data_IF_487961386681
#
_entry.id   IF_487961386681
#
_cell.length_a   1.000
_cell.length_b   1.000
_cell.length_c   1.000
_cell.angle_alpha   90.00
_cell.angle_beta   90.00
_cell.angle_gamma   90.00
#
_symmetry.space_group_name_H-M   'P 1'
#
loop_
_entity.id
_entity.type
_entity.pdbx_description
1 polymer ?
#
# COMPACT_ATOMS: atom_id res chain seq x y z
N UNK A 1 37.14 -28.13 -16.32
CA UNK A 1 36.68 -27.02 -16.44
C UNK A 1 35.18 -26.63 -16.74
N UNK A 2 35.10 -27.79 -17.86
CA UNK A 2 33.85 -27.84 -18.87
C UNK A 2 32.42 -27.78 -17.92
N UNK A 3 32.53 -29.03 -17.05
CA UNK A 3 31.09 -28.73 -16.09
C UNK A 3 30.76 -27.15 -15.59
N UNK A 4 31.90 -26.38 -15.22
CA UNK A 4 31.83 -25.09 -15.23
C UNK A 4 30.99 -24.03 -15.75
N UNK A 5 31.62 -24.62 -17.33
CA UNK A 5 30.67 -23.56 -18.39
C UNK A 5 29.85 -23.88 -18.66
N UNK A 6 29.30 -25.16 -18.11
CA UNK A 6 27.83 -25.88 -18.92
C UNK A 6 27.45 -24.86 -17.83
N UNK A 7 27.54 -25.54 -16.40
CA UNK A 7 26.37 -24.73 -15.49
C UNK A 7 26.19 -23.14 -15.64
N UNK A 8 27.30 -22.34 -16.47
CA UNK A 8 27.26 -20.57 -16.17
C UNK A 8 26.46 -20.45 -17.90
N UNK A 9 26.12 -21.20 -18.76
CA UNK A 9 25.18 -21.18 -19.76
C UNK A 9 23.93 -21.95 -19.42
N UNK A 10 23.40 -22.60 -18.82
CA UNK A 10 22.08 -23.26 -17.94
C UNK A 10 21.88 -21.78 -17.03
N UNK A 11 22.29 -21.28 -16.29
CA UNK A 11 22.29 -20.40 -15.45
C UNK A 11 21.61 -19.22 -16.29
N UNK A 12 22.25 -19.25 -17.62
CA UNK A 12 22.27 -17.79 -18.39
C UNK A 12 20.62 -17.92 -19.27
N UNK A 13 20.56 -19.24 -19.37
CA UNK A 13 19.57 -19.67 -20.56
C UNK A 13 18.52 -19.49 -19.81
N UNK A 14 18.33 -20.28 -17.78
CA UNK A 14 17.17 -20.07 -17.00
C UNK A 14 16.50 -18.27 -16.91
N UNK A 15 18.16 -17.38 -16.55
CA UNK A 15 17.67 -15.81 -16.50
C UNK A 15 16.60 -15.42 -17.54
N UNK A 16 17.28 -16.15 -19.46
CA UNK A 16 16.89 -15.06 -19.95
C UNK A 16 15.73 -15.82 -20.33
N UNK A 17 14.72 -16.99 -20.72
CA UNK A 17 13.21 -18.18 -19.99
C UNK A 17 12.45 -17.10 -19.33
N UNK A 18 13.25 -16.78 -17.54
CA UNK A 18 12.35 -16.51 -17.13
C UNK A 18 12.06 -14.66 -17.21
N UNK A 19 12.99 -13.88 -17.99
CA UNK A 19 12.74 -12.41 -18.44
C UNK A 19 11.61 -12.62 -19.40
N UNK A 20 11.87 -13.72 -20.67
CA UNK A 20 10.54 -13.89 -21.47
C UNK A 20 9.32 -13.94 -21.25
N UNK A 21 9.77 -14.89 -20.16
CA UNK A 21 8.29 -15.28 -19.15
C UNK A 21 7.69 -13.92 -18.60
N UNK A 22 8.59 -13.44 -18.04
CA UNK A 22 7.86 -11.97 -17.55
C UNK A 22 7.26 -11.05 -18.43
N UNK A 23 8.52 -10.54 -19.40
CA UNK A 23 7.50 -9.72 -20.52
C UNK A 23 6.59 -10.45 -21.01
N UNK A 24 6.50 -11.59 -21.47
CA UNK A 24 5.00 -11.85 -22.38
C UNK A 24 4.29 -11.60 -21.21
N UNK A 25 4.04 -12.28 -20.08
CA UNK A 25 2.53 -12.02 -19.03
C UNK A 25 2.50 -10.29 -18.69
N UNK A 26 3.44 -9.57 -18.49
CA UNK A 26 3.43 -7.90 -18.54
C UNK A 26 2.89 -7.72 -20.00
N UNK A 27 2.79 -8.04 -21.29
CA UNK A 27 2.76 -7.83 -22.58
C UNK A 27 1.37 -8.42 -22.53
N UNK A 28 0.77 -9.13 -22.23
CA UNK A 28 -0.54 -10.21 -22.12
C UNK A 28 -1.31 -9.45 -21.05
N UNK A 29 -1.21 -8.84 -19.92
CA UNK A 29 -2.16 -8.37 -19.28
C UNK A 29 -1.81 -6.45 -19.99
N UNK A 30 -1.40 -6.26 -20.67
CA UNK A 30 -0.91 -4.38 -21.27
C UNK A 30 -2.27 -4.41 -22.47
N UNK A 31 -2.39 -5.56 -23.26
CA UNK A 31 -3.21 -6.10 -23.94
C UNK A 31 -4.65 -6.35 -23.50
N UNK A 32 -5.32 -6.79 -22.46
CA UNK A 32 -6.25 -6.74 -21.67
C UNK A 32 -6.32 -5.66 -21.23
N UNK A 33 -5.43 -4.79 -20.74
CA UNK A 33 -5.87 -3.68 -20.30
C UNK A 33 -5.98 -2.63 -21.54
N UNK A 34 -5.39 -2.33 -22.34
CA UNK A 34 -5.79 -1.40 -23.70
C UNK A 34 -7.21 -1.75 -24.39
N UNK A 35 -7.33 -3.39 -23.96
CA UNK A 35 -8.76 -3.22 -24.70
C UNK A 35 -10.20 -2.92 -23.90
N UNK A 36 -9.57 -3.29 -22.86
CA UNK A 36 -11.28 -2.84 -21.93
C UNK A 36 -11.17 -1.32 -21.62
N UNK A 37 -9.85 -0.53 -21.76
CA UNK A 37 -9.70 0.90 -21.83
C UNK A 37 -10.33 1.62 -22.71
N UNK A 38 -10.62 0.70 -23.53
CA UNK A 38 -10.95 1.37 -25.19
C UNK A 38 -12.66 0.84 -25.44
N UNK A 39 -13.66 0.64 -24.27
CA UNK A 39 -14.87 0.44 -23.92
C UNK A 39 -15.66 1.09 -23.07
N UNK A 40 -15.54 1.66 -22.04
CA UNK A 40 -15.83 2.48 -21.10
C UNK A 40 -15.51 4.24 -21.15
N UNK A 41 -16.39 4.77 -22.04
CA UNK A 41 -17.26 5.98 -21.71
C UNK A 41 -18.48 5.48 -20.76
N UNK A 42 -18.69 5.43 -19.27
CA UNK A 42 -19.97 5.58 -18.99
C UNK A 42 -19.76 5.62 -17.37
N UNK A 43 -19.96 6.38 -16.53
CA UNK A 43 -20.20 6.10 -14.80
C UNK A 43 -21.05 5.13 -14.37
N UNK A 44 -21.03 4.70 -13.01
CA UNK A 44 -22.12 4.74 -11.89
C UNK A 44 -21.94 4.15 -10.64
N UNK A 45 -21.39 4.91 -9.77
CA UNK A 45 -22.06 5.53 -8.09
C UNK A 45 -23.04 4.74 -7.80
N UNK A 46 -22.73 4.03 -6.69
CA UNK A 46 -23.70 4.03 -5.57
C UNK A 46 -22.74 3.25 -4.39
N UNK A 47 -23.26 3.89 -2.97
CA UNK A 47 -22.61 3.92 -1.71
C UNK A 47 -24.28 4.03 -0.63
N UNK A 48 -24.05 3.78 0.53
CA UNK A 48 -25.10 2.36 1.18
C UNK A 48 -25.82 2.80 1.67
N UNK A 49 -26.26 1.66 2.44
CA UNK A 49 -26.40 2.24 4.31
C UNK A 49 -26.15 0.82 5.12
N UNK A 50 -25.42 1.20 6.03
CA UNK A 50 -25.29 1.85 7.59
C UNK A 50 -26.13 1.02 8.42
N UNK A 51 -25.83 0.48 9.64
CA UNK A 51 -26.49 0.23 10.72
C UNK A 51 -25.53 0.11 11.96
N UNK A 52 -25.12 1.06 13.04
CA UNK A 52 -25.52 1.75 14.00
C UNK A 52 -24.93 1.43 15.45
N UNK A 53 -24.76 2.15 16.25
CA UNK A 53 -23.54 2.29 17.17
C UNK A 53 -24.38 1.30 18.76
N UNK A 54 -22.99 1.19 19.35
CA UNK A 54 -22.74 0.19 20.61
C UNK A 54 -22.14 0.64 21.67
N UNK A 55 -22.49 1.12 22.53
CA UNK A 55 -21.78 2.15 23.42
C UNK A 55 -20.82 1.73 24.42
N UNK A 56 -19.85 2.60 24.45
CA UNK A 56 -18.59 2.50 25.45
C UNK A 56 -19.23 2.98 26.84
N UNK A 57 -18.29 2.14 28.07
CA UNK A 57 -17.54 2.45 28.28
C UNK A 57 -16.05 1.78 28.90
N UNK A 58 -14.94 2.03 30.09
CA UNK A 58 -14.27 3.15 30.26
C UNK A 58 -12.90 3.18 29.96
N UNK A 59 -12.37 4.28 29.97
CA UNK A 59 -10.71 3.84 29.68
C UNK A 59 -10.01 2.88 30.93
N UNK A 60 -9.41 1.64 30.10
CA UNK A 60 -8.09 1.68 31.04
C UNK A 60 -7.11 1.94 30.25
N UNK A 61 -6.08 1.87 31.01
CA UNK A 61 -4.50 2.72 31.13
C UNK A 61 -4.05 1.50 29.93
N UNK A 62 -3.03 2.16 28.90
CA UNK A 62 -2.99 0.79 27.90
C UNK A 62 -1.41 0.22 28.69
N UNK A 63 -2.60 -0.90 29.03
CA UNK A 63 -1.49 -2.46 29.11
C UNK A 63 -1.08 -2.38 27.81
N UNK A 64 0.47 -2.33 28.04
CA UNK A 64 1.29 -3.04 26.97
C UNK A 64 0.73 -4.44 26.93
N UNK A 65 -0.22 -4.68 25.65
CA UNK A 65 -0.58 -5.81 25.54
C UNK A 65 0.84 -6.19 24.53
N UNK A 66 1.92 -6.65 25.18
CA UNK A 66 3.02 -7.68 24.93
C UNK A 66 2.82 -8.26 23.27
N UNK A 67 2.95 -7.36 22.30
CA UNK A 67 2.57 -8.14 21.24
C UNK A 67 3.58 -9.44 21.09
N UNK A 68 3.17 -10.44 21.54
CA UNK A 68 3.83 -11.84 21.48
C UNK A 68 3.51 -12.24 20.44
N UNK A 69 5.15 -12.01 19.10
CA UNK A 69 5.20 -12.36 18.15
C UNK A 69 6.07 -11.55 17.22
N UNK A 70 6.07 -10.03 17.69
CA UNK A 70 7.02 -9.05 16.98
C UNK A 70 7.97 -9.11 17.75
N UNK A 71 9.60 -8.98 17.16
CA UNK A 71 10.82 -9.14 17.93
C UNK A 71 11.14 -7.73 18.28
N UNK A 72 11.84 -7.39 19.18
CA UNK A 72 12.18 -6.15 20.46
C UNK A 72 12.56 -5.44 19.39
N UNK A 73 13.57 -5.74 18.48
CA UNK A 73 14.07 -4.84 17.38
C UNK A 73 13.12 -4.35 16.37
N UNK A 74 12.47 -4.62 16.19
CA UNK A 74 11.38 -3.76 15.32
C UNK A 74 10.40 -3.62 15.96
N UNK A 75 9.87 -3.84 17.31
CA UNK A 75 9.16 -2.73 18.19
C UNK A 75 10.17 -1.24 18.49
N UNK A 76 11.77 -1.77 18.54
CA UNK A 76 12.54 -0.46 18.82
C UNK A 76 12.63 0.18 17.24
N UNK A 77 12.73 -0.22 17.12
CA UNK A 77 12.97 0.44 15.32
C UNK A 77 12.28 1.34 15.18
N UNK A 78 10.56 0.73 15.49
CA UNK A 78 9.02 0.98 14.83
C UNK A 78 9.19 2.89 16.24
N UNK A 79 9.44 2.63 17.15
CA UNK A 79 9.29 3.59 18.05
C UNK A 79 10.30 4.62 18.10
N UNK A 80 11.84 4.47 17.69
CA UNK A 80 12.65 5.26 17.44
C UNK A 80 12.16 5.96 15.73
N UNK A 81 11.58 5.57 15.08
CA UNK A 81 10.50 5.93 13.73
C UNK A 81 9.46 6.94 14.07
N UNK A 82 9.21 6.57 15.32
CA UNK A 82 7.70 7.16 15.32
C UNK A 82 8.33 8.45 16.05
N UNK A 83 9.30 8.37 17.10
CA UNK A 83 10.09 9.40 18.25
C UNK A 83 11.43 10.41 17.14
N UNK A 84 11.03 9.81 15.99
CA UNK A 84 11.97 10.70 14.59
C UNK A 84 11.40 11.74 14.34
N UNK A 85 9.90 11.39 13.88
CA UNK A 85 8.95 11.83 13.23
C UNK A 85 7.92 13.29 14.23
N UNK A 86 7.72 12.85 15.37
CA UNK A 86 6.67 13.64 16.45
C UNK A 86 7.49 14.34 17.08
N UNK A 87 8.93 13.61 17.73
CA UNK A 87 9.95 14.78 18.27
C UNK A 87 10.97 15.22 17.77
N UNK A 88 11.72 15.30 16.66
CA UNK A 88 12.30 15.86 16.06
C UNK A 88 11.94 17.09 15.71
N UNK A 89 13.60 18.16 15.87
CA UNK A 89 13.66 19.13 15.70
C UNK A 89 12.60 20.31 15.09
N UNK A 90 12.12 19.76 14.02
CA UNK A 90 11.06 20.02 12.87
C UNK A 90 9.46 19.38 12.95
N UNK A 91 9.14 19.02 14.20
CA UNK A 91 7.86 18.26 14.03
C UNK A 91 6.75 18.24 13.08
N UNK A 92 5.96 17.84 13.43
CA UNK A 92 5.14 17.83 11.72
C UNK A 92 4.01 19.63 12.49
N UNK A 93 4.52 20.28 11.32
CA UNK A 93 3.68 21.54 11.26
C UNK A 93 3.04 21.55 9.49
N UNK A 94 2.20 21.61 9.53
CA UNK A 94 1.36 22.18 8.25
C UNK A 94 1.52 23.56 8.07
N UNK A 95 2.57 23.61 6.80
CA UNK A 95 2.83 24.97 6.42
C UNK A 95 1.73 25.78 5.46
N UNK A 96 0.98 24.77 5.14
CA UNK A 96 -0.07 25.53 4.05
C UNK A 96 -1.05 24.14 3.59
N UNK A 97 -2.31 24.94 4.13
CA UNK A 97 -3.75 23.91 3.57
C UNK A 97 -3.98 24.49 2.05
N UNK A 98 -3.69 23.67 1.28
CA UNK A 98 -4.64 24.24 -0.36
C UNK A 98 -5.81 22.96 -0.77
N UNK A 99 -7.33 23.27 -0.76
CA UNK A 99 -8.20 22.14 -1.38
C UNK A 99 -7.31 22.33 -2.96
N UNK A 100 -7.47 20.76 -3.15
CA UNK A 100 -7.05 20.69 -4.43
C UNK A 100 -8.72 20.07 -4.66
N UNK A 101 -9.07 20.76 -6.25
CA UNK A 101 -10.15 20.16 -6.52
C UNK A 101 -10.10 18.80 -8.03
N UNK A 102 -8.90 18.98 -8.65
CA UNK A 102 -8.75 18.07 -9.82
C UNK A 102 -7.42 16.92 -8.91
N UNK A 103 -8.26 15.88 -8.43
CA UNK A 103 -7.02 15.19 -7.94
C UNK A 103 -8.45 14.04 -8.45
N UNK A 104 -7.32 12.57 -8.64
CA UNK A 104 -7.71 11.15 -9.31
C UNK A 104 -8.66 10.26 -8.37
N UNK A 105 -9.72 9.98 -8.99
CA UNK A 105 -10.64 9.44 -8.23
C UNK A 105 -10.38 8.44 -7.26
N UNK A 106 -9.29 7.63 -7.04
CA UNK A 106 -9.04 7.17 -6.27
C UNK A 106 -8.51 7.26 -5.26
N UNK A 107 -7.89 8.41 -5.25
CA UNK A 107 -7.10 9.77 -3.98
C UNK A 107 -8.34 10.32 -3.17
N UNK A 108 -9.42 10.52 -4.32
CA UNK A 108 -10.39 11.12 -3.46
C UNK A 108 -11.14 10.47 -2.64
N UNK A 109 -11.33 9.07 -3.24
CA UNK A 109 -12.13 8.07 -2.51
C UNK A 109 -11.40 7.78 -0.80
N UNK A 110 -10.17 7.88 -0.91
CA UNK A 110 -9.16 7.50 0.09
C UNK A 110 -9.36 8.25 1.34
N UNK A 111 -9.50 9.49 0.59
CA UNK A 111 -9.56 10.39 1.49
C UNK A 111 -10.81 10.66 2.27
N UNK A 112 -12.13 10.13 1.19
CA UNK A 112 -13.45 10.52 1.92
C UNK A 112 -13.78 9.46 2.65
N UNK A 113 -12.86 8.45 2.83
CA UNK A 113 -12.86 6.87 3.76
C UNK A 113 -12.53 7.19 4.75
N UNK A 114 -11.12 7.57 4.63
CA UNK A 114 -10.61 8.19 5.98
C UNK A 114 -11.02 9.48 6.76
N UNK A 115 -11.77 10.17 5.96
CA UNK A 115 -12.26 10.98 6.76
C UNK A 115 -13.92 10.98 7.26
N UNK A 116 -14.48 10.24 6.50
CA UNK A 116 -16.28 9.59 7.14
C UNK A 116 -16.30 8.34 7.88
N UNK A 117 -15.29 7.34 7.74
CA UNK A 117 -15.50 6.00 8.02
C UNK A 117 -15.44 5.62 9.44
N UNK A 118 -14.81 6.61 10.29
CA UNK A 118 -13.84 6.75 11.53
C UNK A 118 -15.09 7.35 12.63
N UNK A 119 -16.55 8.15 12.55
CA UNK A 119 -17.09 8.45 13.54
C UNK A 119 -18.81 7.31 13.24
#
# INVERSE_FOLDING_TARGET
MDKFMYSLSVAGLGMVVVFAGLTLLIFCVKLMTKFATSGDNKKTKASPPVAAPIAAPPVAMPVVTEVEGIPADVIAAITAAIAAVWDGEGGFVVRRVKRVNNAPAWSRAGREEQTYSRF
#
